data_IF_332372298032
#
_entry.id   IF_332372298032
#
_cell.length_a   1.000
_cell.length_b   1.000
_cell.length_c   1.000
_cell.angle_alpha   90.00
_cell.angle_beta   90.00
_cell.angle_gamma   90.00
#
_symmetry.space_group_name_H-M   'P 1'
#
loop_
_entity.id
_entity.type
_entity.pdbx_description
1 polymer ?
#
# COMPACT_ATOMS: atom_id res chain seq x y z
N UNK A 1 -10.51 28.73 -9.96
CA UNK A 1 -11.85 28.37 -9.37
C UNK A 1 -11.17 26.99 -8.80
N UNK A 2 -11.88 27.37 -7.57
CA UNK A 2 -11.10 26.15 -6.27
C UNK A 2 -12.89 24.72 -6.14
N UNK A 3 -11.80 24.25 -6.35
CA UNK A 3 -12.71 22.75 -6.31
C UNK A 3 -12.84 22.53 -4.99
N UNK A 4 -14.70 22.88 -5.37
CA UNK A 4 -15.49 22.41 -3.94
C UNK A 4 -15.23 20.68 -3.45
N UNK A 5 -14.37 20.69 -2.58
CA UNK A 5 -14.14 19.11 -1.54
C UNK A 5 -15.63 18.60 -1.33
N UNK A 6 -15.66 17.76 -1.74
CA UNK A 6 -17.06 17.04 -1.65
C UNK A 6 -17.61 17.16 0.20
N UNK A 7 -18.60 17.76 0.25
CA UNK A 7 -19.11 18.11 2.16
C UNK A 7 -19.60 16.60 2.16
N UNK A 8 -18.37 15.45 2.74
CA UNK A 8 -19.19 14.61 3.90
C UNK A 8 -20.28 14.74 4.37
N UNK A 9 -21.41 14.77 4.27
CA UNK A 9 -22.21 14.65 5.72
C UNK A 9 -21.45 14.28 6.61
N UNK A 10 -21.00 14.88 7.84
CA UNK A 10 -20.63 14.28 9.32
C UNK A 10 -22.06 13.50 9.76
N UNK A 11 -22.28 12.57 9.53
CA UNK A 11 -23.05 11.78 10.38
C UNK A 11 -21.88 11.26 11.65
N UNK A 12 -22.13 12.16 13.04
CA UNK A 12 -21.40 11.88 14.02
C UNK A 12 -21.89 10.32 14.51
N UNK A 13 -22.04 9.69 13.98
CA UNK A 13 -22.53 8.24 13.93
C UNK A 13 -21.17 7.17 13.51
N UNK A 14 -20.77 6.21 14.53
CA UNK A 14 -19.79 4.91 14.22
C UNK A 14 -20.78 4.53 12.91
N UNK A 15 -19.73 4.33 12.29
CA UNK A 15 -19.66 3.34 10.51
C UNK A 15 -20.21 2.11 10.78
N UNK A 16 -20.00 1.18 11.88
CA UNK A 16 -20.22 0.10 12.32
C UNK A 16 -21.77 -0.39 12.94
N UNK A 17 -22.00 0.35 13.72
CA UNK A 17 -23.07 0.24 14.83
C UNK A 17 -23.79 0.86 14.13
N UNK A 18 -24.10 2.11 13.30
CA UNK A 18 -24.73 3.42 13.54
C UNK A 18 -25.38 4.24 14.91
N UNK A 19 -24.19 3.83 16.00
CA UNK A 19 -25.01 4.86 16.94
C UNK A 19 -23.77 5.96 16.86
N UNK A 20 -24.75 7.65 17.71
CA UNK A 20 -23.51 8.54 18.03
C UNK A 20 -23.34 8.44 19.13
N UNK A 21 -23.92 7.41 20.37
CA UNK A 21 -23.05 6.75 21.84
C UNK A 21 -23.16 5.69 21.73
N UNK A 22 -21.82 5.02 22.29
CA UNK A 22 -22.51 3.54 22.73
C UNK A 22 -23.29 3.24 23.96
N UNK A 23 -23.70 2.50 23.71
CA UNK A 23 -24.87 1.75 25.03
C UNK A 23 -24.17 1.65 26.44
N UNK A 24 -23.11 1.98 27.04
CA UNK A 24 -22.61 2.87 27.85
C UNK A 24 -22.97 4.11 28.05
N UNK A 25 -23.72 4.81 26.67
CA UNK A 25 -23.97 6.57 27.27
C UNK A 25 -23.23 7.32 27.04
N UNK A 26 -21.43 6.83 26.54
CA UNK A 26 -20.59 7.31 26.23
C UNK A 26 -20.73 8.54 25.19
N UNK A 27 -20.47 9.61 24.82
CA UNK A 27 -20.91 10.44 23.72
C UNK A 27 -19.07 10.37 22.77
N UNK A 28 -19.18 10.24 21.74
CA UNK A 28 -17.78 10.59 21.59
C UNK A 28 -17.77 8.93 20.25
N UNK A 29 -17.23 9.89 18.81
CA UNK A 29 -16.86 9.26 17.30
C UNK A 29 -15.46 9.51 17.43
N UNK A 30 -15.05 8.61 16.77
CA UNK A 30 -13.49 9.05 16.92
C UNK A 30 -13.55 9.08 15.13
N UNK A 31 -12.58 9.64 14.47
CA UNK A 31 -12.49 9.72 13.30
C UNK A 31 -10.87 8.75 12.54
N UNK A 32 -11.50 7.92 12.01
CA UNK A 32 -10.17 7.56 11.04
C UNK A 32 -9.07 8.43 9.94
N UNK A 33 -8.20 9.07 10.44
CA UNK A 33 -7.47 10.34 9.44
C UNK A 33 -7.19 9.28 8.22
N UNK A 34 -6.93 7.64 8.21
CA UNK A 34 -6.55 7.36 7.18
C UNK A 34 -7.56 6.55 6.53
N UNK A 35 -8.65 6.79 6.43
CA UNK A 35 -9.70 6.73 5.62
C UNK A 35 -11.08 7.29 5.44
N UNK A 36 -11.16 8.37 6.38
CA UNK A 36 -12.26 9.04 6.81
C UNK A 36 -13.50 8.86 7.36
N UNK A 37 -13.36 7.40 8.10
CA UNK A 37 -14.44 6.87 8.75
C UNK A 37 -14.42 6.90 9.85
N UNK A 38 -15.76 6.95 10.73
CA UNK A 38 -16.04 7.68 12.12
C UNK A 38 -16.56 6.33 12.65
N UNK A 39 -15.86 6.14 14.07
CA UNK A 39 -16.06 4.76 14.85
C UNK A 39 -16.28 5.44 15.99
N UNK A 40 -17.33 4.88 17.03
CA UNK A 40 -17.16 4.59 18.37
C UNK A 40 -15.91 3.99 19.10
N UNK A 41 -15.84 4.38 20.23
CA UNK A 41 -14.52 3.83 21.13
C UNK A 41 -14.43 2.17 20.49
N UNK A 42 -15.23 1.17 20.61
CA UNK A 42 -15.01 -0.24 20.87
C UNK A 42 -14.54 -0.35 19.20
N UNK A 43 -15.34 0.08 18.51
CA UNK A 43 -15.19 -0.37 16.91
C UNK A 43 -13.86 0.90 16.17
N UNK A 44 -13.08 1.39 17.15
CA UNK A 44 -12.07 1.92 16.51
C UNK A 44 -11.22 0.90 16.80
N UNK A 45 -11.19 0.05 17.94
CA UNK A 45 -10.39 -0.53 18.52
C UNK A 45 -10.16 -1.87 17.62
N UNK A 46 -11.35 -2.37 17.17
CA UNK A 46 -11.13 -3.14 16.35
C UNK A 46 -10.51 -2.82 14.64
N UNK A 47 -11.05 -1.43 14.24
CA UNK A 47 -10.54 -0.70 12.81
C UNK A 47 -9.13 -1.12 13.08
N UNK A 48 -8.17 -0.56 13.97
CA UNK A 48 -7.39 -0.38 14.00
C UNK A 48 -6.09 -1.74 13.81
N UNK A 49 -7.05 -3.08 15.14
CA UNK A 49 -6.47 -4.11 15.22
C UNK A 49 -6.27 -4.94 13.43
N UNK A 50 -7.65 -4.67 12.92
CA UNK A 50 -7.90 -5.23 11.49
C UNK A 50 -6.84 -4.57 10.79
N UNK A 51 -6.60 -3.06 10.54
CA UNK A 51 -5.59 -2.44 9.79
C UNK A 51 -4.10 -3.20 9.94
N UNK A 52 -3.56 -3.25 11.25
CA UNK A 52 -2.33 -4.30 11.68
C UNK A 52 -2.18 -5.32 11.20
N UNK A 53 -3.34 -6.25 11.60
CA UNK A 53 -3.09 -7.34 10.65
C UNK A 53 -2.81 -7.45 9.36
N UNK A 54 -3.22 -6.60 8.59
CA UNK A 54 -3.65 -6.73 7.15
C UNK A 54 -2.15 -6.11 7.07
N UNK A 55 -1.90 -4.97 7.48
CA UNK A 55 -0.50 -4.28 7.25
C UNK A 55 0.85 -5.94 7.71
N UNK A 56 0.42 -6.83 8.57
CA UNK A 56 1.50 -7.43 8.98
C UNK A 56 1.76 -8.89 7.95
N UNK A 57 0.42 -9.30 7.54
CA UNK A 57 0.09 -9.63 6.19
C UNK A 57 1.14 -9.20 4.99
N UNK A 58 0.99 -8.03 4.58
CA UNK A 58 1.53 -7.41 3.94
C UNK A 58 2.98 -7.30 4.16
N UNK A 59 3.45 -7.50 4.94
CA UNK A 59 4.88 -7.43 5.24
C UNK A 59 5.34 -9.05 5.50
N UNK A 60 5.14 -9.55 5.72
CA UNK A 60 5.23 -11.08 5.17
C UNK A 60 5.19 -11.34 3.67
N UNK A 61 4.31 -11.03 3.23
CA UNK A 61 4.04 -11.41 1.68
C UNK A 61 5.35 -10.56 0.95
N UNK A 62 5.54 -9.20 1.57
CA UNK A 62 6.68 -8.43 0.67
C UNK A 62 7.82 -9.02 1.13
N UNK A 63 8.13 -10.21 2.27
CA UNK A 63 9.34 -10.64 2.72
C UNK A 63 9.88 -11.76 1.66
N UNK A 64 8.39 -12.81 1.42
CA UNK A 64 8.08 -13.86 0.45
C UNK A 64 8.88 -13.43 -0.83
N UNK A 65 8.47 -12.57 -1.05
CA UNK A 65 8.21 -12.33 -2.60
C UNK A 65 9.75 -11.39 -3.08
N UNK A 66 10.34 -10.85 -2.00
CA UNK A 66 12.13 -10.40 -1.74
C UNK A 66 12.85 -11.44 -1.93
N UNK A 67 12.71 -12.74 -0.95
CA UNK A 67 13.27 -14.27 -1.14
C UNK A 67 13.10 -15.07 -2.15
N UNK A 68 12.19 -15.12 -3.16
CA UNK A 68 11.39 -15.51 -3.91
C UNK A 68 12.49 -14.99 -4.91
N UNK A 69 12.25 -13.54 -5.29
CA UNK A 69 13.34 -12.83 -6.17
C UNK A 69 15.12 -13.43 -6.20
N UNK A 70 15.66 -13.14 -4.93
CA UNK A 70 16.94 -13.71 -4.59
C UNK A 70 16.91 -14.61 -4.79
N UNK A 71 16.51 -15.99 -4.62
CA UNK A 71 16.42 -16.77 -5.16
C UNK A 71 16.73 -17.14 -6.75
N UNK A 72 16.00 -16.73 -7.55
CA UNK A 72 15.46 -16.71 -8.79
C UNK A 72 16.91 -15.77 -9.80
N UNK A 73 16.92 -14.83 -8.95
CA UNK A 73 18.94 -13.92 -8.68
C UNK A 73 20.46 -14.96 -8.93
N UNK A 74 20.19 -16.35 -7.96
CA UNK A 74 20.67 -17.73 -7.72
C UNK A 74 20.52 -18.52 -8.97
N UNK A 75 19.85 -18.31 -9.99
CA UNK A 75 19.86 -19.58 -10.46
C UNK A 75 20.30 -18.70 -11.66
N UNK A 76 21.44 -19.56 -12.32
CA UNK A 76 22.44 -19.14 -13.11
C UNK A 76 22.24 -18.70 -14.57
N UNK A 77 20.80 -19.80 -15.09
CA UNK A 77 20.03 -19.06 -16.28
C UNK A 77 19.92 -17.80 -16.28
N UNK A 78 19.24 -17.50 -15.52
CA UNK A 78 18.61 -15.88 -15.19
C UNK A 78 19.55 -14.91 -15.67
N UNK A 79 20.63 -15.37 -14.91
CA UNK A 79 22.25 -14.47 -14.38
C UNK A 79 22.67 -14.10 -15.76
N UNK A 80 22.70 -15.49 -16.52
CA UNK A 80 22.97 -15.13 -17.86
C UNK A 80 22.40 -14.32 -19.35
N UNK A 81 21.42 -14.42 -18.78
CA UNK A 81 20.48 -13.85 -19.57
C UNK A 81 20.48 -12.49 -19.32
N UNK A 82 20.11 -12.02 -18.33
CA UNK A 82 20.39 -10.71 -17.97
C UNK A 82 21.83 -10.15 -17.91
N UNK A 83 22.75 -10.65 -17.82
CA UNK A 83 24.17 -10.36 -18.73
C UNK A 83 24.26 -10.42 -19.92
N UNK A 84 23.89 -11.08 -21.12
CA UNK A 84 23.76 -10.93 -22.32
C UNK A 84 23.30 -9.38 -22.38
N UNK A 85 21.55 -9.70 -22.03
CA UNK A 85 20.91 -8.34 -22.03
C UNK A 85 21.23 -7.12 -22.18
N UNK A 86 22.39 -7.19 -21.08
CA UNK A 86 22.90 -5.64 -20.48
C UNK A 86 24.26 -5.82 -21.75
N UNK A 87 24.56 -6.73 -21.88
CA UNK A 87 26.03 -6.57 -22.97
C UNK A 87 25.09 -5.79 -24.13
N UNK A 88 24.21 -6.65 -24.64
CA UNK A 88 23.34 -6.56 -26.14
C UNK A 88 22.74 -4.64 -25.88
N UNK A 89 22.89 -3.93 -24.72
CA UNK A 89 21.85 -2.87 -24.18
C UNK A 89 23.17 -1.73 -24.84
N UNK A 90 24.39 -2.27 -24.15
CA UNK A 90 25.94 -1.35 -23.93
C UNK A 90 26.12 -1.41 -25.65
N UNK A 91 26.19 -2.61 -26.35
CA UNK A 91 26.77 -2.21 -27.43
C UNK A 91 26.10 -1.79 -28.65
N UNK A 92 24.74 -2.27 -28.54
CA UNK A 92 23.84 -0.61 -29.17
C UNK A 92 23.54 0.85 -28.82
N UNK A 93 24.26 0.95 -27.24
CA UNK A 93 24.00 2.67 -26.73
C UNK A 93 25.29 3.18 -27.49
N UNK A 94 26.37 2.11 -27.59
CA UNK A 94 27.52 2.98 -28.31
C UNK A 94 27.81 2.75 -29.83
N UNK A 95 26.84 2.18 -30.67
CA UNK A 95 26.84 1.93 -32.20
C UNK A 95 26.16 3.12 -32.39
N UNK A 96 25.25 3.82 -31.77
CA UNK A 96 24.65 4.80 -31.97
C UNK A 96 25.04 6.29 -31.96
N UNK A 97 26.32 6.23 -31.06
CA UNK A 97 27.64 7.02 -31.07
C UNK A 97 28.75 7.64 -32.43
N UNK A 98 28.80 6.36 -33.26
CA UNK A 98 29.11 6.65 -34.05
C UNK A 98 29.18 6.43 -35.43
N UNK A 99 27.57 6.67 -35.43
CA UNK A 99 27.10 6.63 -37.26
C UNK A 99 26.36 7.85 -37.03
N UNK A 100 27.30 8.97 -36.48
CA UNK A 100 26.93 10.23 -36.83
C UNK A 100 28.09 11.09 -37.10
N UNK A 101 28.40 10.46 -38.04
CA UNK A 101 30.08 11.72 -39.01
C UNK A 101 28.89 11.98 -40.23
#
# INVERSE_FOLDING_TARGET
>A
MAAALPRIKSSRECITCKQSKNEKGRQGVIMCVGCGLMFCEEHSLQHRQEIKRQFDGLCEKHAFLQQDLNNTKDNSESSELFSEIDQFEQERSHQKRTSNI
#
